data_IF_380899912269
#
_entry.id   IF_380899912269
#
_cell.length_a   1.000
_cell.length_b   1.000
_cell.length_c   1.000
_cell.angle_alpha   90.00
_cell.angle_beta   90.00
_cell.angle_gamma   90.00
#
_symmetry.space_group_name_H-M   'P 1'
#
loop_
_entity.id
_entity.type
_entity.pdbx_description
1 polymer ?
#
# COMPACT_ATOMS: atom_id res chain seq x y z
N UNK A 1 34.11 -4.00 -12.06
CA UNK A 1 34.91 -3.65 -13.10
C UNK A 1 34.01 -4.13 -14.05
N UNK A 2 33.16 -4.70 -14.32
CA UNK A 2 32.09 -4.64 -15.72
C UNK A 2 31.13 -3.93 -15.79
N UNK A 3 30.62 -3.46 -14.84
CA UNK A 3 29.50 -2.17 -15.09
C UNK A 3 30.10 -0.63 -15.90
N UNK A 4 31.25 -0.37 -15.67
CA UNK A 4 31.91 0.57 -16.18
C UNK A 4 32.56 0.28 -17.86
N UNK A 5 32.62 -1.50 -17.99
CA UNK A 5 33.12 -1.85 -19.39
C UNK A 5 31.82 -1.73 -20.46
N UNK A 6 30.57 -2.23 -19.47
CA UNK A 6 29.33 -2.20 -20.45
C UNK A 6 29.23 -1.27 -21.65
N UNK A 7 29.53 -0.63 -21.37
CA UNK A 7 29.40 1.14 -22.14
C UNK A 7 30.27 1.28 -23.45
N UNK A 8 31.73 0.44 -23.21
CA UNK A 8 32.27 0.18 -24.43
C UNK A 8 32.22 -1.55 -25.31
N UNK A 9 31.72 -2.36 -24.44
CA UNK A 9 31.48 -3.96 -25.20
C UNK A 9 29.94 -3.77 -25.82
N UNK A 10 29.31 -2.91 -25.29
CA UNK A 10 27.49 -2.76 -25.77
C UNK A 10 26.90 -1.51 -25.69
N UNK A 11 27.51 -0.62 -26.65
CA UNK A 11 27.31 1.13 -26.67
C UNK A 11 25.51 1.26 -27.12
N UNK A 12 25.33 0.58 -28.05
CA UNK A 12 24.10 0.42 -28.68
C UNK A 12 22.50 0.22 -27.06
N UNK A 13 23.22 -1.36 -26.38
CA UNK A 13 22.33 -1.97 -25.60
C UNK A 13 22.21 -1.11 -24.22
N UNK A 14 23.61 -0.13 -23.96
CA UNK A 14 23.15 0.47 -22.95
C UNK A 14 22.59 1.33 -23.09
N UNK A 15 23.11 2.23 -24.45
CA UNK A 15 21.79 3.75 -24.85
C UNK A 15 20.89 3.71 -24.97
N UNK A 16 20.44 2.41 -24.93
CA UNK A 16 18.72 1.93 -24.59
C UNK A 16 18.68 2.07 -23.57
N UNK A 17 19.27 1.55 -22.72
CA UNK A 17 18.67 1.04 -21.01
C UNK A 17 19.07 2.49 -20.63
N UNK A 18 20.00 3.07 -20.89
CA UNK A 18 20.19 4.67 -20.26
C UNK A 18 19.00 5.79 -20.88
N UNK A 19 18.64 5.98 -21.97
CA UNK A 19 17.52 6.25 -22.81
C UNK A 19 16.22 6.11 -22.13
N UNK A 20 15.75 4.46 -21.51
CA UNK A 20 14.80 4.29 -21.03
C UNK A 20 14.46 4.54 -19.61
N UNK A 21 15.53 4.75 -18.47
CA UNK A 21 15.86 5.01 -17.64
C UNK A 21 15.63 6.59 -17.43
N UNK A 22 16.40 6.93 -18.08
CA UNK A 22 15.84 8.75 -18.45
C UNK A 22 14.26 8.71 -18.56
N UNK A 23 14.01 8.50 -19.66
CA UNK A 23 12.31 8.91 -19.45
C UNK A 23 11.31 8.04 -18.76
N UNK A 24 11.80 7.11 -18.07
CA UNK A 24 11.23 6.33 -16.53
C UNK A 24 11.84 7.37 -15.53
N UNK A 25 12.51 7.76 -15.22
CA UNK A 25 12.55 9.32 -14.64
C UNK A 25 12.11 10.39 -14.95
N UNK A 26 11.95 10.97 -15.43
CA UNK A 26 11.28 12.23 -16.28
C UNK A 26 9.86 11.94 -15.96
N UNK A 27 9.10 10.39 -16.20
CA UNK A 27 7.90 10.36 -16.09
C UNK A 27 7.17 10.45 -14.69
N UNK A 28 8.18 9.79 -13.65
CA UNK A 28 8.23 9.38 -12.39
C UNK A 28 8.16 10.91 -11.83
N UNK A 29 8.83 12.03 -11.59
CA UNK A 29 9.14 12.94 -11.65
C UNK A 29 7.72 13.97 -12.11
N UNK A 30 7.32 14.14 -13.19
CA UNK A 30 6.00 14.51 -13.61
C UNK A 30 4.93 13.96 -12.74
N UNK A 31 4.76 12.75 -12.73
CA UNK A 31 3.94 12.17 -11.66
C UNK A 31 4.12 13.15 -10.34
N UNK A 32 5.17 13.26 -9.95
CA UNK A 32 5.70 13.43 -8.51
C UNK A 32 5.19 15.20 -8.42
N UNK A 33 5.50 16.35 -9.64
CA UNK A 33 4.94 17.20 -9.40
C UNK A 33 3.57 17.40 -9.78
N UNK A 34 2.85 16.65 -10.73
CA UNK A 34 1.05 16.67 -10.76
C UNK A 34 0.45 16.10 -9.45
N UNK A 35 1.33 15.84 -8.61
CA UNK A 35 0.73 15.66 -6.94
C UNK A 35 0.21 16.92 -6.45
N UNK A 36 0.02 17.62 -6.89
CA UNK A 36 -0.47 19.10 -6.35
C UNK A 36 -1.40 19.09 -5.21
N UNK A 37 -0.83 18.90 -4.13
CA UNK A 37 -1.88 19.33 -2.77
C UNK A 37 -2.46 18.11 -2.18
N UNK A 38 -2.81 17.94 -0.93
CA UNK A 38 -3.67 17.52 -0.70
C UNK A 38 -4.73 17.09 -1.07
N UNK A 39 -5.63 16.44 -1.67
CA UNK A 39 -6.96 16.51 -2.67
C UNK A 39 -7.93 16.21 -1.20
N UNK A 40 -8.93 16.52 -1.37
CA UNK A 40 -9.95 17.29 -0.95
C UNK A 40 -10.11 16.08 -0.24
N UNK A 41 -9.88 14.13 -0.61
CA UNK A 41 -10.42 13.15 0.18
C UNK A 41 -8.82 13.19 1.42
N UNK A 42 -7.71 13.54 0.96
CA UNK A 42 -6.50 13.71 1.86
C UNK A 42 -6.46 14.57 2.89
N UNK A 43 -7.18 15.46 2.50
CA UNK A 43 -7.38 16.64 3.49
C UNK A 43 -8.62 16.32 4.58
N UNK A 44 -9.52 15.52 4.08
CA UNK A 44 -10.35 15.06 5.50
C UNK A 44 -9.97 13.78 5.54
N UNK A 45 -9.14 12.87 4.95
CA UNK A 45 -8.35 11.75 5.99
C UNK A 45 -7.15 12.12 6.96
N UNK A 46 -6.95 13.54 6.64
CA UNK A 46 -5.44 13.90 7.87
C UNK A 46 -6.26 14.97 9.06
N UNK A 47 -7.41 14.70 8.87
CA UNK A 47 -8.30 15.86 10.40
C UNK A 47 -7.97 14.86 11.31
N UNK A 48 -7.69 15.25 12.68
CA UNK A 48 -7.14 14.94 13.74
C UNK A 48 -8.62 14.47 14.55
N UNK A 49 -9.87 14.39 13.63
CA UNK A 49 -11.04 13.14 13.84
C UNK A 49 -10.61 11.77 13.26
N UNK A 50 -10.45 12.06 12.42
CA UNK A 50 -10.00 10.46 11.54
C UNK A 50 -9.02 9.45 12.26
N UNK A 51 -8.47 10.09 13.16
CA UNK A 51 -7.48 8.57 13.63
C UNK A 51 -8.31 8.77 15.14
N UNK A 52 -9.13 8.89 15.56
CA UNK A 52 -10.55 8.52 16.36
C UNK A 52 -11.14 7.12 15.70
N UNK A 53 -11.59 7.84 14.43
CA UNK A 53 -12.53 6.88 13.81
C UNK A 53 -11.86 5.97 13.29
N UNK A 54 -10.65 5.65 12.61
CA UNK A 54 -9.89 4.45 12.05
C UNK A 54 -9.26 3.56 14.03
N UNK A 55 -8.63 4.64 14.55
CA UNK A 55 -8.74 3.49 16.34
C UNK A 55 -9.72 2.84 16.09
N UNK A 56 -10.88 3.66 16.54
CA UNK A 56 -12.18 2.20 16.62
C UNK A 56 -12.24 1.71 15.74
N UNK A 57 -12.10 1.79 14.18
CA UNK A 57 -12.27 0.40 13.41
C UNK A 57 -11.86 -0.46 13.75
N UNK A 58 -10.03 0.05 13.80
CA UNK A 58 -9.12 -1.13 14.32
C UNK A 58 -9.55 -1.97 15.57
N UNK A 59 -10.18 -1.03 16.61
CA UNK A 59 -10.75 -2.03 17.49
C UNK A 59 -11.77 -2.80 17.35
N UNK A 60 -12.68 -1.86 16.79
CA UNK A 60 -13.82 -2.88 16.23
C UNK A 60 -13.33 -3.76 15.20
N UNK A 61 -12.97 -4.04 14.21
CA UNK A 61 -12.15 -5.28 13.69
C UNK A 61 -11.78 -6.35 14.63
N UNK A 62 -10.75 -5.98 15.13
CA UNK A 62 -10.32 -6.62 16.11
C UNK A 62 -10.72 -7.37 16.89
N UNK A 63 -11.95 -7.15 17.50
CA UNK A 63 -13.03 -7.23 18.27
C UNK A 63 -13.73 -8.79 17.35
N UNK A 64 -14.45 -8.24 16.21
CA UNK A 64 -15.50 -9.10 15.36
C UNK A 64 -14.38 -9.91 15.17
N UNK A 65 -13.67 -9.78 14.18
CA UNK A 65 -12.33 -10.54 13.72
C UNK A 65 -11.60 -11.88 14.59
N UNK A 66 -10.86 -11.37 15.57
CA UNK A 66 -10.32 -12.04 16.64
C UNK A 66 -10.98 -13.24 17.25
N UNK A 67 -12.33 -12.43 17.71
CA UNK A 67 -13.24 -13.21 18.34
C UNK A 67 -13.90 -14.13 17.36
N UNK A 68 -14.75 -13.95 16.41
CA UNK A 68 -15.62 -14.43 15.06
C UNK A 68 -14.98 -15.69 14.39
N UNK A 69 -13.63 -15.46 14.21
CA UNK A 69 -12.83 -16.19 13.39
C UNK A 69 -13.15 -17.51 14.65
N UNK A 70 -12.32 -17.40 16.04
CA UNK A 70 -12.55 -18.31 16.66
C UNK A 70 -14.07 -19.38 16.50
N UNK A 71 -14.92 -18.70 16.00
CA UNK A 71 -16.05 -20.05 16.41
C UNK A 71 -16.58 -20.21 15.04
N UNK A 72 -15.68 -20.12 13.89
CA UNK A 72 -15.62 -21.01 12.92
C UNK A 72 -14.69 -22.17 13.05
N UNK A 73 -15.89 -22.95 12.22
CA UNK A 73 -15.10 -24.75 12.36
C UNK A 73 -13.26 -24.84 11.86
N UNK A 74 -12.39 -25.14 11.94
CA UNK A 74 -11.17 -24.86 11.48
C UNK A 74 -10.83 -25.79 10.92
N UNK A 75 -12.00 -27.35 10.68
CA UNK A 75 -11.50 -28.43 10.06
C UNK A 75 -12.46 -29.01 9.01
N UNK A 76 -11.36 -29.67 8.03
CA UNK A 76 -12.24 -30.21 6.64
C UNK A 76 -11.84 -29.49 5.33
N UNK A 77 -11.28 -29.48 4.17
CA UNK A 77 -10.81 -28.59 3.08
C UNK A 77 -12.17 -27.97 2.52
N UNK A 78 -13.29 -27.98 2.89
CA UNK A 78 -14.31 -27.05 2.61
C UNK A 78 -14.69 -26.10 3.86
N UNK A 79 -14.25 -25.83 4.33
CA UNK A 79 -14.02 -24.88 5.84
C UNK A 79 -14.32 -23.71 5.41
N UNK A 80 -15.18 -22.82 5.67
CA UNK A 80 -15.31 -20.75 5.35
C UNK A 80 -13.94 -20.38 5.97
N UNK A 81 -13.69 -21.28 6.95
CA UNK A 81 -12.33 -20.41 8.32
C UNK A 81 -11.02 -19.69 7.14
N UNK A 82 -10.98 -20.56 5.51
CA UNK A 82 -9.81 -19.65 5.00
C UNK A 82 -10.37 -18.40 4.09
N UNK A 83 -11.41 -17.99 3.88
CA UNK A 83 -12.25 -16.98 2.94
C UNK A 83 -12.45 -16.14 4.06
N UNK A 84 -13.02 -16.52 5.11
CA UNK A 84 -13.43 -15.61 6.10
C UNK A 84 -12.02 -15.14 6.76
N UNK A 85 -10.95 -15.64 6.28
CA UNK A 85 -9.75 -15.03 7.46
C UNK A 85 -8.65 -14.13 6.61
N UNK A 86 -9.14 -14.62 4.80
CA UNK A 86 -8.95 -13.59 4.42
C UNK A 86 -9.28 -12.02 3.90
N UNK A 87 -11.17 -12.40 4.26
CA UNK A 87 -11.54 -11.26 4.31
C UNK A 87 -11.09 -10.52 5.44
N UNK A 88 -10.92 -10.94 6.56
CA UNK A 88 -10.62 -10.29 7.90
C UNK A 88 -9.18 -9.66 7.62
N UNK A 89 -8.19 -10.02 7.10
CA UNK A 89 -6.47 -9.77 6.71
C UNK A 89 -6.66 -8.62 5.95
N UNK A 90 -7.45 -8.51 4.70
CA UNK A 90 -7.91 -7.53 3.32
C UNK A 90 -8.44 -6.42 4.22
N UNK A 91 -9.84 -6.49 5.11
CA UNK A 91 -10.23 -5.22 6.15
C UNK A 91 -9.10 -4.67 7.02
N UNK A 92 -8.41 -5.80 7.79
CA UNK A 92 -7.78 -5.08 8.67
C UNK A 92 -6.59 -4.45 8.08
N UNK A 93 -6.04 -4.81 6.86
CA UNK A 93 -5.07 -3.75 6.54
C UNK A 93 -5.43 -2.52 5.87
N UNK A 94 -6.81 -2.48 5.16
CA UNK A 94 -7.06 -1.18 4.98
C UNK A 94 -7.68 -0.20 5.86
N UNK A 95 -8.07 -0.76 7.14
CA UNK A 95 -8.25 0.21 8.20
C UNK A 95 -6.63 0.54 8.53
N UNK A 96 -5.70 -0.74 9.02
CA UNK A 96 -4.30 -0.34 9.16
C UNK A 96 -3.53 1.51 8.30
N UNK A 97 -3.74 1.00 7.18
CA UNK A 97 -3.24 1.76 6.20
C UNK A 97 -3.99 3.05 6.58
N UNK A 98 -5.45 3.09 6.22
CA UNK A 98 -6.28 4.65 6.65
C UNK A 98 -5.83 5.19 8.26
N UNK A 99 -5.33 4.64 8.97
CA UNK A 99 -4.78 5.15 10.44
C UNK A 99 -3.23 5.74 10.03
N UNK A 100 -2.40 4.78 9.50
CA UNK A 100 -1.28 5.40 9.43
C UNK A 100 -1.39 6.91 8.40
N UNK A 101 -2.00 6.68 7.40
CA UNK A 101 -2.34 8.12 6.05
C UNK A 101 -3.63 8.85 7.26
N UNK A 102 -4.12 8.96 8.33
CA UNK A 102 -4.58 9.47 9.39
C UNK A 102 -3.46 10.46 10.13
N UNK A 103 -2.22 9.69 10.83
CA UNK A 103 -1.35 10.32 11.27
C UNK A 103 -0.24 10.96 10.61
N UNK A 104 0.24 10.59 9.41
CA UNK A 104 1.16 10.93 8.72
C UNK A 104 1.00 12.40 8.32
N UNK A 105 -0.30 13.03 8.00
CA UNK A 105 -0.78 14.24 7.63
C UNK A 105 -0.63 15.25 8.57
N UNK A 106 -0.04 15.32 9.94
CA UNK A 106 0.06 16.26 10.70
C UNK A 106 1.34 16.97 10.73
#
# INVERSE_FOLDING_TARGET
MQLFTIFFSRPIEFGAAATISIVMLLILLGAARTAEGPSRLARTMTRPTSKFVFGFLFLAWAVVFGIGLQLVPHEGANSPYGGLGLIALFVGFFIMMGFLWSVIGE
#
